data_IF_145529750443
#
_entry.id   IF_145529750443
#
_cell.length_a   1.000
_cell.length_b   1.000
_cell.length_c   1.000
_cell.angle_alpha   90.00
_cell.angle_beta   90.00
_cell.angle_gamma   90.00
#
_symmetry.space_group_name_H-M   'P 1'
#
loop_
_entity.id
_entity.type
_entity.pdbx_description
1 polymer ?
#
# COMPACT_ATOMS: atom_id res chain seq x y z
N UNK A 1 7.85 8.91 -4.25
CA UNK A 1 6.66 10.15 -4.18
C UNK A 1 5.56 9.28 -4.44
N UNK A 2 4.58 9.99 -3.00
CA UNK A 2 3.57 9.90 -3.07
C UNK A 2 2.25 10.79 -2.90
N UNK A 3 2.12 11.53 -4.61
CA UNK A 3 1.55 12.16 -5.17
C UNK A 3 -0.08 12.18 -4.79
N UNK A 4 -0.62 10.84 -4.91
CA UNK A 4 -2.31 11.04 -4.46
C UNK A 4 -2.22 11.21 -2.64
N UNK A 5 -1.06 10.82 -1.98
CA UNK A 5 -1.42 10.46 -0.61
C UNK A 5 -1.52 12.09 0.17
N UNK A 6 -2.82 12.71 0.23
CA UNK A 6 -2.80 14.08 0.07
C UNK A 6 -4.58 14.51 0.33
N UNK A 7 -4.91 15.48 0.72
CA UNK A 7 -5.81 16.08 1.05
C UNK A 7 -5.60 17.30 -0.20
N UNK A 8 -6.64 17.18 -1.02
CA UNK A 8 -6.35 18.51 -2.34
C UNK A 8 -7.20 19.55 -2.01
N UNK A 9 -8.15 19.92 -1.50
CA UNK A 9 -9.31 20.89 -1.00
C UNK A 9 -8.14 21.49 0.79
N UNK A 10 -7.59 20.83 1.16
CA UNK A 10 -6.44 21.38 2.05
C UNK A 10 -4.93 21.59 1.92
N UNK A 11 -4.66 20.60 0.93
CA UNK A 11 -3.22 21.29 0.45
C UNK A 11 -2.74 20.39 1.61
N UNK A 12 -2.96 19.16 2.50
CA UNK A 12 -1.75 18.72 3.03
C UNK A 12 -1.60 17.75 2.71
N UNK A 13 -0.24 17.09 3.31
CA UNK A 13 0.29 15.55 2.93
C UNK A 13 0.04 14.59 3.89
N UNK A 14 -0.53 13.46 3.65
CA UNK A 14 -0.63 11.89 4.27
C UNK A 14 0.70 12.32 5.31
N UNK A 15 -0.15 12.12 6.58
CA UNK A 15 1.14 10.96 7.10
C UNK A 15 1.42 9.95 7.28
N UNK A 16 2.35 9.35 7.64
CA UNK A 16 2.65 7.37 8.18
C UNK A 16 3.87 7.19 8.95
N UNK A 17 3.48 6.14 9.86
CA UNK A 17 4.71 5.80 10.81
C UNK A 17 6.13 5.82 9.86
N UNK A 18 6.85 6.48 10.70
CA UNK A 18 8.39 6.53 10.09
C UNK A 18 8.97 5.43 9.68
N UNK A 19 9.03 4.47 10.72
CA UNK A 19 9.71 3.22 10.87
C UNK A 19 9.06 2.07 9.61
N UNK A 20 7.87 1.91 9.63
CA UNK A 20 7.31 1.18 8.78
C UNK A 20 7.50 2.01 7.58
N UNK A 21 7.76 2.96 6.85
CA UNK A 21 8.14 4.12 5.70
C UNK A 21 9.48 3.73 5.18
N UNK A 22 10.23 3.63 6.43
CA UNK A 22 11.97 2.94 6.49
C UNK A 22 12.16 1.97 6.07
N UNK A 23 10.94 0.73 6.46
CA UNK A 23 11.20 -0.47 6.21
C UNK A 23 10.36 -0.96 4.68
N UNK A 24 9.54 -0.12 3.75
CA UNK A 24 9.22 0.38 2.61
C UNK A 24 10.24 0.76 1.53
N UNK A 25 11.17 1.76 2.32
CA UNK A 25 12.34 2.32 1.31
C UNK A 25 13.23 1.39 1.23
N UNK A 26 13.59 0.70 2.34
CA UNK A 26 14.82 -0.31 2.02
C UNK A 26 14.37 -1.54 1.05
N UNK A 27 12.79 -2.27 1.47
CA UNK A 27 12.53 -2.91 0.31
C UNK A 27 12.47 -2.59 -0.90
N UNK A 28 12.09 -1.47 -1.42
CA UNK A 28 12.12 -0.52 -2.33
C UNK A 28 13.65 -0.57 -3.11
N UNK A 29 14.71 -0.26 -2.17
CA UNK A 29 16.10 -0.24 -2.32
C UNK A 29 16.50 -1.93 -2.90
N UNK A 30 15.68 -2.52 -2.56
CA UNK A 30 16.36 -4.27 -3.30
C UNK A 30 15.85 -4.28 -4.22
N UNK A 31 16.18 -5.91 -4.95
CA UNK A 31 15.29 -6.44 -6.30
C UNK A 31 13.75 -6.47 -6.24
N UNK A 32 13.16 -5.94 -4.94
CA UNK A 32 11.83 -6.38 -5.26
C UNK A 32 10.94 -5.50 -6.15
N UNK A 33 11.52 -4.13 -6.36
CA UNK A 33 10.56 -3.53 -7.78
C UNK A 33 11.07 -3.97 -9.22
N UNK A 34 12.24 -4.36 -9.17
CA UNK A 34 12.32 -5.43 -10.72
C UNK A 34 11.51 -6.74 -10.52
N UNK A 35 11.34 -7.36 -9.70
CA UNK A 35 10.43 -8.44 -9.64
C UNK A 35 8.80 -8.08 -9.44
N UNK A 36 8.46 -6.80 -8.98
CA UNK A 36 6.76 -6.72 -9.37
C UNK A 36 6.87 -6.12 -10.24
N UNK A 37 7.69 -4.97 -11.60
CA UNK A 37 7.66 -5.09 -12.73
C UNK A 37 7.75 -6.27 -13.31
N UNK A 38 8.42 -7.22 -13.42
CA UNK A 38 8.46 -8.02 -14.50
C UNK A 38 7.07 -8.58 -14.36
N UNK A 39 6.08 -8.91 -13.31
CA UNK A 39 4.88 -9.36 -13.18
C UNK A 39 4.20 -8.41 -13.84
N UNK A 40 4.00 -6.90 -13.74
CA UNK A 40 3.38 -5.77 -14.65
C UNK A 40 3.37 -6.12 -15.95
N UNK A 41 4.41 -6.29 -16.37
CA UNK A 41 5.28 -6.13 -17.68
C UNK A 41 5.27 -7.38 -18.54
N UNK A 42 4.58 -8.27 -17.66
CA UNK A 42 4.33 -10.02 -18.12
C UNK A 42 3.04 -9.90 -19.08
N UNK A 43 1.88 -9.15 -18.46
CA UNK A 43 0.48 -8.99 -19.58
C UNK A 43 -0.31 -10.36 -18.98
N UNK A 44 0.41 -11.08 -17.93
CA UNK A 44 -0.31 -12.66 -17.57
C UNK A 44 -1.21 -12.14 -16.86
N UNK A 45 -2.76 -12.69 -17.07
CA UNK A 45 -3.90 -12.47 -16.10
C UNK A 45 -3.42 -12.75 -14.34
N UNK A 46 -2.22 -12.60 -13.59
CA UNK A 46 -1.58 -12.67 -12.36
C UNK A 46 -1.90 -11.81 -11.14
N UNK A 47 -2.97 -12.02 -10.66
CA UNK A 47 -3.19 -10.65 -9.41
C UNK A 47 -1.75 -10.42 -8.95
N UNK A 48 -1.48 -9.50 -8.05
CA UNK A 48 -0.27 -9.35 -7.57
C UNK A 48 -1.04 -8.95 -5.74
N UNK A 49 -0.59 -9.80 -5.10
CA UNK A 49 -0.78 -9.87 -3.36
C UNK A 49 0.17 -9.32 -2.85
N UNK A 50 0.27 -8.46 -1.90
CA UNK A 50 0.68 -7.83 -0.87
C UNK A 50 0.21 -8.32 0.30
N UNK A 51 1.06 -8.72 0.97
CA UNK A 51 0.86 -9.28 2.58
C UNK A 51 1.89 -9.51 3.36
N UNK A 52 1.52 -9.53 5.18
CA UNK A 52 2.32 -9.64 6.06
C UNK A 52 1.52 -9.34 7.08
N UNK A 53 1.75 -10.39 8.18
CA UNK A 53 1.64 -10.65 9.70
C UNK A 53 2.30 -8.60 10.26
N UNK A 54 1.98 -8.61 11.55
CA UNK A 54 2.19 -7.82 12.34
C UNK A 54 2.94 -6.39 11.34
N UNK A 55 3.44 -6.16 11.90
CA UNK A 55 5.15 -4.80 11.05
C UNK A 55 4.89 -5.29 9.52
N UNK A 56 5.01 -6.56 9.23
CA UNK A 56 5.24 -6.88 7.96
C UNK A 56 4.22 -6.56 7.48
N UNK A 57 2.45 -6.40 7.72
CA UNK A 57 1.36 -6.21 7.12
C UNK A 57 1.35 -4.82 6.87
N UNK A 58 2.27 -3.88 7.82
CA UNK A 58 1.89 -2.51 8.08
C UNK A 58 3.21 -1.96 6.71
N UNK A 59 4.06 -3.03 6.62
CA UNK A 59 5.00 -2.41 5.12
C UNK A 59 4.09 -3.07 3.81
N UNK A 60 3.02 -4.02 4.02
CA UNK A 60 2.97 -4.20 2.97
C UNK A 60 1.75 -3.15 2.75
N UNK A 61 0.69 -3.08 3.36
CA UNK A 61 -0.08 -1.62 2.97
C UNK A 61 0.59 -0.69 2.27
N UNK A 62 2.08 -0.32 3.02
CA UNK A 62 2.35 1.06 1.94
C UNK A 62 3.14 0.38 0.89
N UNK A 63 3.74 -0.88 0.28
CA UNK A 63 4.22 -1.66 -0.88
C UNK A 63 2.98 -1.50 -1.69
N UNK A 64 1.46 -1.55 -1.43
CA UNK A 64 0.72 -1.21 -2.06
C UNK A 64 0.34 -0.14 -2.53
N UNK A 65 0.12 0.92 -1.42
CA UNK A 65 0.25 2.04 -2.10
C UNK A 65 1.31 2.74 -2.80
N UNK A 66 2.15 1.87 -2.84
CA UNK A 66 3.78 1.93 -3.66
C UNK A 66 3.41 1.82 -5.12
N UNK A 67 2.32 0.84 -5.12
CA UNK A 67 1.85 0.24 -5.65
C UNK A 67 1.63 1.05 -7.01
N UNK A 68 0.50 1.30 -6.72
CA UNK A 68 -0.64 1.90 -6.82
C UNK A 68 -0.05 3.41 -7.22
N UNK A 69 0.89 3.61 -6.74
CA UNK A 69 1.27 5.78 -7.41
C UNK A 69 2.69 5.02 -8.14
N UNK A 70 2.89 3.94 -8.19
CA UNK A 70 3.80 3.77 -9.31
C UNK A 70 3.26 3.36 -10.89
N UNK A 71 2.57 2.45 -10.87
CA UNK A 71 1.85 1.67 -12.04
C UNK A 71 0.34 1.83 -12.36
N UNK A 72 -0.20 1.92 -11.11
CA UNK A 72 -1.94 2.11 -11.40
C UNK A 72 -2.74 3.46 -11.94
N UNK A 73 -1.56 4.27 -11.40
CA UNK A 73 -2.23 5.79 -11.23
C UNK A 73 -1.09 6.63 -12.89
N UNK A 74 -0.38 5.88 -12.89
CA UNK A 74 0.44 6.62 -14.10
C UNK A 74 0.38 6.09 -15.61
N UNK A 75 -0.35 4.57 -15.83
CA UNK A 75 -0.65 4.29 -17.19
C UNK A 75 -2.77 4.28 -16.99
N UNK A 76 -2.81 4.58 -18.68
CA UNK A 76 -3.94 4.30 -19.31
C UNK A 76 -4.04 3.17 -19.87
N UNK A 77 -3.79 2.35 -18.99
CA UNK A 77 -3.41 0.60 -19.46
C UNK A 77 -4.23 0.28 -18.20
N UNK A 78 -4.63 -1.59 -18.70
CA UNK A 78 -4.65 -2.74 -17.63
C UNK A 78 -3.82 -3.28 -16.95
N UNK A 79 -3.58 -2.46 -15.86
CA UNK A 79 -2.78 -3.09 -14.63
C UNK A 79 -3.64 -4.12 -13.80
N UNK A 80 -2.93 -4.97 -13.86
CA UNK A 80 -3.03 -5.79 -12.74
C UNK A 80 -3.72 -5.24 -11.20
N UNK A 81 -4.70 -5.31 -11.01
CA UNK A 81 -5.76 -4.54 -9.73
C UNK A 81 -4.92 -5.44 -8.54
N UNK A 82 -4.22 -5.02 -7.78
CA UNK A 82 -3.51 -5.67 -6.35
C UNK A 82 -4.73 -6.30 -5.26
N UNK A 83 -4.20 -6.78 -4.48
CA UNK A 83 -5.00 -7.30 -3.05
C UNK A 83 -3.84 -6.88 -2.07
N UNK A 84 -3.46 -6.30 -1.01
CA UNK A 84 -3.32 -6.55 -0.09
C UNK A 84 -3.75 -7.34 1.83
N UNK A 85 -3.70 -7.89 1.88
CA UNK A 85 -4.12 -8.90 2.93
C UNK A 85 -3.14 -8.92 4.29
N UNK A 86 -4.01 -8.30 5.32
CA UNK A 86 -2.56 -7.99 6.42
C UNK A 86 -3.65 -8.85 7.73
N UNK A 87 -2.17 -9.61 8.50
CA UNK A 87 -2.60 -10.11 9.94
C UNK A 87 -2.28 -9.49 10.66
N UNK A 88 -3.05 -9.00 12.07
CA UNK A 88 -2.64 -8.00 13.34
C UNK A 88 -2.02 -7.10 13.06
N UNK A 89 -1.58 -6.05 11.89
CA UNK A 89 -1.53 -5.01 11.49
C UNK A 89 -1.67 -4.18 11.90
N UNK A 90 -0.26 -3.24 12.59
CA UNK A 90 -0.72 -2.05 13.14
C UNK A 90 -1.51 -0.69 12.59
N UNK A 91 -1.65 -0.11 13.06
CA UNK A 91 -2.22 1.34 12.12
C UNK A 91 -1.22 1.92 11.41
N UNK A 92 -1.17 2.34 10.29
CA UNK A 92 0.24 2.79 9.59
C UNK A 92 -0.29 4.51 9.17
N UNK A 93 -1.13 4.63 8.61
CA UNK A 93 -1.37 6.54 8.72
C UNK A 93 -2.19 7.01 8.86
N UNK A 94 -2.88 8.69 9.27
CA UNK A 94 -3.16 9.11 9.35
C UNK A 94 -4.72 9.27 8.70
N UNK A 95 -5.67 10.35 9.33
CA UNK A 95 -7.10 10.92 8.50
C UNK A 95 -6.66 11.03 6.83
N UNK A 96 -5.90 11.75 7.25
CA UNK A 96 -5.41 11.79 5.16
C UNK A 96 -5.34 11.05 4.76
N UNK A 97 -4.17 10.10 5.08
CA UNK A 97 -3.95 8.54 4.40
C UNK A 97 -5.39 7.86 4.08
N UNK A 98 -5.86 7.76 5.11
CA UNK A 98 -7.76 7.12 4.74
C UNK A 98 -8.34 7.58 3.67
N UNK A 99 -8.43 9.13 3.83
CA UNK A 99 -8.91 10.22 3.04
C UNK A 99 -8.87 9.55 1.57
N UNK A 100 -7.29 9.87 1.21
CA UNK A 100 -6.86 9.79 0.20
C UNK A 100 -6.83 8.24 -0.30
N UNK A 101 -7.04 7.29 0.14
CA UNK A 101 -7.24 5.98 -0.25
C UNK A 101 -8.51 5.77 -0.56
N UNK A 102 -9.80 6.46 -0.07
CA UNK A 102 -11.02 6.58 -0.14
C UNK A 102 -11.48 7.58 -1.22
N UNK A 103 -10.57 8.50 -1.66
CA UNK A 103 -10.37 9.33 -2.72
C UNK A 103 -10.43 8.70 -3.74
N UNK A 104 -9.53 8.26 -4.07
CA UNK A 104 -8.85 7.42 -5.48
C UNK A 104 -9.40 5.96 -5.92
N UNK A 105 -10.62 5.42 -4.57
CA UNK A 105 -10.87 4.53 -4.70
C UNK A 105 -9.78 3.10 -4.63
N UNK A 106 -9.09 3.31 -3.68
CA UNK A 106 -7.76 2.51 -3.10
C UNK A 106 -8.06 1.22 -2.23
N UNK A 107 -8.90 1.67 -0.93
CA UNK A 107 -9.85 1.45 -0.12
C UNK A 107 -9.90 -0.17 -0.33
N UNK A 108 -11.07 -0.28 -1.44
CA UNK A 108 -11.05 -1.65 -1.59
C UNK A 108 -9.91 -2.26 -2.35
N UNK A 109 -8.80 -2.91 -2.18
CA UNK A 109 -7.59 -2.89 -2.53
C UNK A 109 -6.93 -3.68 -0.87
N UNK A 110 -7.68 -3.64 0.30
CA UNK A 110 -7.07 -3.48 1.36
C UNK A 110 -7.74 -3.97 2.71
N UNK A 111 -6.84 -5.41 2.83
CA UNK A 111 -8.26 -6.20 3.85
C UNK A 111 -7.28 -6.35 5.19
N UNK A 112 -7.87 -6.61 6.30
CA UNK A 112 -7.60 -6.21 7.38
C UNK A 112 -7.61 -7.05 8.32
N UNK A 113 -7.03 -8.07 8.86
CA UNK A 113 -7.47 -9.47 9.60
C UNK A 113 -7.38 -9.00 11.11
N UNK A 114 -8.21 -9.02 12.07
CA UNK A 114 -7.67 -8.50 13.36
C UNK A 114 -8.50 -9.66 14.47
N UNK A 115 -7.56 -10.34 15.32
CA UNK A 115 -8.57 -10.96 15.81
C UNK A 115 -9.13 -10.22 17.49
N UNK A 116 -10.57 -11.11 17.80
CA UNK A 116 -10.85 -9.87 18.54
C UNK A 116 -10.05 -9.49 20.12
N UNK A 117 -8.57 -9.95 20.08
CA UNK A 117 -7.97 -9.70 21.47
C UNK A 117 -6.79 -9.60 21.28
N UNK A 118 -6.37 -9.35 19.93
CA UNK A 118 -5.27 -8.81 19.05
C UNK A 118 -4.75 -6.94 19.97
N UNK A 119 -3.53 -7.27 20.28
CA UNK A 119 -2.78 -5.66 21.12
C UNK A 119 -2.32 -4.97 20.10
N UNK A 120 -1.72 -5.63 19.13
CA UNK A 120 -0.86 -4.93 18.01
C UNK A 120 -2.03 -3.96 17.03
N UNK A 121 -3.19 -4.42 16.61
CA UNK A 121 -3.57 -3.10 15.55
C UNK A 121 -4.88 -2.40 16.34
N UNK A 122 -4.49 -1.94 17.95
CA UNK A 122 -4.63 -0.71 18.88
C UNK A 122 -4.05 0.53 18.57
#
# INVERSE_FOLDING_TARGET
QFPCMRSIGNDVNATVNEAFLKNLKLLVSTSFPHSVKTVVDSMRSQRIVFTGHSSGGATAILATVWYLETYFTKQSGFFPEPLCLTFGAPLVGDYVFKHALGRENWSRFIVNFVTRFDIVPR
#
